data_IF_052547044085
#
_entry.id   IF_052547044085
#
_cell.length_a   1.000
_cell.length_b   1.000
_cell.length_c   1.000
_cell.angle_alpha   90.00
_cell.angle_beta   90.00
_cell.angle_gamma   90.00
#
_symmetry.space_group_name_H-M   'P 1'
#
loop_
_entity.id
_entity.type
_entity.pdbx_description
1 polymer ?
#
# COMPACT_ATOMS: atom_id res chain seq x y z
N UNK A 1 6.46 -11.60 23.54
CA UNK A 1 6.08 -11.07 21.94
C UNK A 1 6.69 -10.15 22.30
N UNK A 2 7.54 -10.65 20.61
CA UNK A 2 8.23 -9.62 19.99
C UNK A 2 7.44 -8.27 19.43
N UNK A 3 8.95 -7.14 19.63
CA UNK A 3 8.94 -6.37 19.35
C UNK A 3 8.22 -6.04 17.70
N UNK A 4 7.44 -4.92 17.43
CA UNK A 4 7.03 -5.06 15.72
C UNK A 4 8.38 -3.87 15.32
N UNK A 5 8.37 -4.88 14.27
CA UNK A 5 9.80 -3.98 13.27
C UNK A 5 9.00 -3.67 12.20
N UNK A 6 9.27 -2.33 11.98
CA UNK A 6 9.53 -1.52 10.67
C UNK A 6 10.30 -2.19 9.38
N UNK A 7 9.40 -2.34 8.45
CA UNK A 7 10.36 -2.85 7.64
C UNK A 7 9.51 -1.76 6.33
N UNK A 8 10.59 -2.19 5.74
CA UNK A 8 10.25 -1.23 3.91
C UNK A 8 11.15 -2.04 3.14
N UNK A 9 10.24 -2.55 2.22
CA UNK A 9 10.49 -3.21 0.90
C UNK A 9 10.52 -2.54 -0.21
N UNK A 10 11.83 -2.54 -0.63
CA UNK A 10 11.08 -1.71 -2.19
C UNK A 10 11.89 -2.87 -3.20
N UNK A 11 10.75 -2.78 -4.17
CA UNK A 11 10.28 -3.77 -5.34
C UNK A 11 10.66 -2.98 -6.51
N UNK A 12 11.53 -3.64 -7.28
CA UNK A 12 11.81 -2.58 -8.41
C UNK A 12 11.61 -3.11 -9.94
N UNK A 13 10.60 -2.97 -10.72
CA UNK A 13 10.16 -3.76 -11.83
C UNK A 13 9.75 -5.09 -12.13
N UNK A 14 8.72 -5.73 -10.60
CA UNK A 14 8.73 -6.59 -10.80
C UNK A 14 6.66 -6.99 -10.27
N UNK A 15 6.95 -8.06 -9.56
CA UNK A 15 5.42 -8.17 -8.56
C UNK A 15 4.21 -8.41 -9.22
N UNK A 16 3.20 -8.32 -8.70
CA UNK A 16 2.02 -8.69 -9.00
C UNK A 16 1.47 -8.87 -10.12
N UNK A 17 1.71 -7.36 -10.59
CA UNK A 17 0.67 -7.16 -11.90
C UNK A 17 1.67 -7.57 -12.92
N UNK A 18 3.14 -7.67 -12.92
CA UNK A 18 3.75 -8.06 -14.14
C UNK A 18 4.00 -9.00 -14.20
N UNK A 19 4.07 -10.41 -12.88
CA UNK A 19 3.96 -11.58 -13.24
C UNK A 19 3.30 -12.21 -11.81
N UNK A 20 1.60 -12.01 -12.57
CA UNK A 20 0.57 -12.53 -11.83
C UNK A 20 1.19 -14.22 -10.87
N UNK A 21 1.85 -15.12 -11.80
CA UNK A 21 1.84 -16.12 -11.41
C UNK A 21 2.93 -16.34 -10.36
N UNK A 22 4.06 -15.19 -10.56
CA UNK A 22 5.02 -15.37 -9.24
C UNK A 22 4.91 -14.66 -8.34
N UNK A 23 3.90 -14.88 -7.05
CA UNK A 23 3.48 -13.52 -5.73
C UNK A 23 4.61 -14.13 -5.12
N UNK A 24 6.02 -14.20 -5.14
CA UNK A 24 7.53 -14.51 -4.35
C UNK A 24 7.55 -13.52 -3.41
N UNK A 25 7.55 -12.20 -4.24
CA UNK A 25 8.06 -11.20 -3.88
C UNK A 25 6.40 -10.51 -2.63
N UNK A 26 5.77 -11.03 -2.99
CA UNK A 26 4.20 -10.76 -2.44
C UNK A 26 4.35 -11.98 -1.42
N UNK A 27 4.30 -12.65 -1.21
CA UNK A 27 4.75 -13.65 -0.30
C UNK A 27 5.58 -13.31 0.93
N UNK A 28 6.71 -13.25 0.48
CA UNK A 28 7.63 -12.45 1.60
C UNK A 28 7.23 -11.42 2.20
N UNK A 29 6.54 -10.35 2.03
CA UNK A 29 6.37 -9.16 2.17
C UNK A 29 5.29 -9.55 3.31
N UNK A 30 4.32 -10.17 2.98
CA UNK A 30 3.36 -10.72 4.37
C UNK A 30 3.74 -11.74 5.15
N UNK A 31 4.57 -12.46 4.79
CA UNK A 31 5.26 -13.21 5.83
C UNK A 31 5.91 -12.44 7.09
N UNK A 32 6.51 -11.09 6.89
CA UNK A 32 7.39 -10.29 7.82
C UNK A 32 6.34 -9.79 8.63
N UNK A 33 5.01 -10.06 8.13
CA UNK A 33 3.55 -9.43 9.18
C UNK A 33 3.29 -10.40 10.82
N UNK A 34 3.69 -11.70 10.06
CA UNK A 34 3.65 -12.64 11.17
C UNK A 34 1.90 -12.90 11.22
N UNK A 35 1.08 -12.57 10.51
CA UNK A 35 -0.42 -12.24 10.72
C UNK A 35 -0.40 -13.18 9.64
N UNK A 36 -1.96 -14.37 10.38
CA UNK A 36 -2.37 -15.05 9.46
C UNK A 36 -3.20 -14.46 8.46
N UNK A 37 -4.08 -13.30 8.50
CA UNK A 37 -4.49 -12.98 7.04
C UNK A 37 -4.52 -11.45 7.51
N UNK A 38 -2.93 -11.13 6.90
CA UNK A 38 -2.91 -9.59 7.06
C UNK A 38 -3.51 -8.25 6.45
N UNK A 39 -4.01 -7.37 7.06
CA UNK A 39 -4.84 -6.57 6.07
C UNK A 39 -3.60 -5.76 4.95
N UNK A 40 -3.48 -5.32 3.63
CA UNK A 40 -2.98 -5.31 3.26
C UNK A 40 -3.64 -3.92 2.24
N UNK A 41 -3.33 -2.73 2.34
CA UNK A 41 -3.67 -1.50 1.66
C UNK A 41 -3.13 -1.37 0.38
N UNK A 42 -3.71 -1.09 -0.81
CA UNK A 42 -2.89 -0.38 -1.64
C UNK A 42 -3.06 1.19 -2.01
N UNK A 43 -1.99 1.52 -2.73
CA UNK A 43 -2.40 2.88 -2.34
C UNK A 43 -1.65 3.31 -3.82
N UNK A 44 -2.88 2.93 -5.06
CA UNK A 44 -2.52 3.11 -6.84
C UNK A 44 -2.11 4.56 -7.21
N UNK A 45 -2.05 5.52 -6.37
CA UNK A 45 -1.97 6.98 -6.87
C UNK A 45 -1.61 7.05 -7.63
N UNK A 46 -0.20 6.90 -8.40
CA UNK A 46 0.93 6.60 -8.98
C UNK A 46 0.37 6.32 -10.35
N UNK A 47 -0.59 5.47 -10.60
CA UNK A 47 -1.02 5.03 -11.69
C UNK A 47 -2.49 5.23 -11.83
N UNK A 48 -3.13 6.56 -11.45
CA UNK A 48 -4.20 7.03 -11.61
C UNK A 48 -5.50 5.76 -11.17
N UNK A 49 -5.26 5.30 -10.21
CA UNK A 49 -5.71 3.83 -9.90
C UNK A 49 -6.67 3.53 -10.85
N UNK A 50 -5.81 2.88 -11.81
CA UNK A 50 -6.00 2.16 -13.00
C UNK A 50 -7.23 1.17 -12.24
N UNK A 51 -8.13 0.70 -13.19
CA UNK A 51 -8.40 -0.42 -12.85
C UNK A 51 -8.14 -1.79 -12.96
N UNK A 52 -7.41 -1.93 -14.18
CA UNK A 52 -6.75 -3.48 -14.08
C UNK A 52 -5.81 -3.76 -13.26
N UNK A 53 -4.94 -2.72 -12.80
CA UNK A 53 -3.70 -3.00 -11.69
C UNK A 53 -4.91 -3.09 -10.90
N UNK A 54 -5.59 -2.78 -10.20
CA UNK A 54 -6.79 -2.82 -8.78
C UNK A 54 -7.16 -3.95 -8.71
N UNK A 55 -7.36 -5.00 -9.97
CA UNK A 55 -8.06 -6.29 -10.07
C UNK A 55 -7.12 -6.85 -9.59
N UNK A 56 -5.93 -6.54 -10.50
CA UNK A 56 -4.47 -7.85 -10.35
C UNK A 56 -4.19 -7.46 -8.69
N UNK A 57 -4.59 -6.43 -8.04
CA UNK A 57 -3.66 -6.30 -6.94
C UNK A 57 -4.86 -7.53 -5.96
N UNK A 58 -6.00 -7.01 -5.99
CA UNK A 58 -7.15 -7.92 -5.20
C UNK A 58 -6.75 -9.21 -5.80
N UNK A 59 -6.59 -9.67 -6.83
CA UNK A 59 -6.50 -11.03 -7.36
C UNK A 59 -5.67 -11.90 -6.74
N UNK A 60 -4.20 -10.85 -6.82
CA UNK A 60 -2.84 -11.51 -5.76
C UNK A 60 -2.97 -11.77 -4.41
N UNK A 61 -3.80 -10.40 -3.62
CA UNK A 61 -3.97 -10.89 -1.98
C UNK A 61 -4.88 -11.97 -1.64
N UNK A 62 -5.89 -11.77 -2.55
CA UNK A 62 -6.80 -12.69 -1.94
C UNK A 62 -6.16 -14.11 -2.32
N UNK A 63 -5.43 -14.41 -3.16
CA UNK A 63 -4.99 -16.07 -3.46
C UNK A 63 -4.03 -15.96 -2.64
N UNK A 64 -3.43 -15.01 -1.93
CA UNK A 64 -2.59 -15.24 -0.48
C UNK A 64 -3.01 -15.01 0.43
N UNK A 65 -4.75 -15.83 1.08
CA UNK A 65 -5.18 -15.47 2.16
C UNK A 65 -5.04 -13.98 3.10
N UNK A 66 -4.88 -12.74 2.48
CA UNK A 66 -4.86 -11.58 3.04
C UNK A 66 -6.49 -10.80 3.14
N UNK A 67 -6.58 -9.93 3.73
CA UNK A 67 -7.69 -8.87 3.54
C UNK A 67 -7.10 -7.71 2.24
N UNK A 68 -7.38 -7.92 1.63
CA UNK A 68 -7.44 -6.30 0.64
C UNK A 68 -7.92 -5.51 0.92
N UNK A 69 -7.37 -4.28 0.44
CA UNK A 69 -8.01 -2.90 0.55
C UNK A 69 -7.32 -1.67 -0.46
N UNK A 70 -8.33 -0.86 -0.90
CA UNK A 70 -7.27 0.09 -1.08
C UNK A 70 -7.78 1.60 -1.34
N UNK A 71 -6.99 2.69 -0.86
CA UNK A 71 -7.34 3.96 -0.78
C UNK A 71 -7.25 4.44 -1.90
N UNK A 72 -8.34 5.25 -2.53
CA UNK A 72 -8.73 6.10 -3.22
C UNK A 72 -8.82 7.63 -3.04
N UNK A 73 -8.25 8.66 -3.88
CA UNK A 73 -8.03 9.90 -3.64
C UNK A 73 -9.11 10.44 -4.77
N UNK A 74 -9.75 9.61 -5.95
CA UNK A 74 -10.23 10.05 -6.97
C UNK A 74 -11.54 10.03 -6.73
N UNK A 75 -12.26 8.88 -5.80
CA UNK A 75 -13.36 8.59 -5.53
C UNK A 75 -13.91 8.69 -4.04
N UNK A 76 -14.35 8.11 -3.40
CA UNK A 76 -14.86 7.81 -2.00
C UNK A 76 -13.24 7.98 -1.35
N UNK A 77 -13.29 8.97 -0.54
CA UNK A 77 -11.53 9.03 0.77
C UNK A 77 -11.93 8.05 1.65
N UNK A 78 -11.73 7.52 2.43
CA UNK A 78 -11.77 7.31 3.95
C UNK A 78 -11.27 8.37 4.99
N UNK A 79 -11.62 8.31 6.35
CA UNK A 79 -10.67 9.42 7.04
C UNK A 79 -9.30 8.30 6.84
N UNK A 80 -8.40 9.00 6.76
CA UNK A 80 -6.86 8.79 6.27
C UNK A 80 -6.16 7.43 7.41
N UNK A 81 -5.98 8.48 9.03
CA UNK A 81 -5.49 8.21 9.85
C UNK A 81 -5.87 6.55 10.40
N UNK A 82 -7.33 6.72 10.79
CA UNK A 82 -7.64 5.36 11.25
C UNK A 82 -7.64 4.05 10.00
N UNK A 83 -7.92 4.85 9.08
CA UNK A 83 -7.34 3.64 7.65
C UNK A 83 -6.37 3.30 7.65
N UNK A 84 -5.37 4.36 7.61
CA UNK A 84 -4.11 3.77 6.75
C UNK A 84 -3.05 2.83 8.72
N UNK A 85 -3.69 3.26 10.07
CA UNK A 85 -2.93 2.47 11.03
C UNK A 85 -3.23 1.04 10.94
N UNK A 86 -4.85 1.19 11.09
CA UNK A 86 -5.30 -0.71 10.77
C UNK A 86 -4.67 -1.05 10.10
N UNK A 87 -3.57 -0.90 9.07
CA UNK A 87 -3.27 -1.92 7.91
C UNK A 87 -1.89 -2.62 8.46
N UNK A 88 -1.90 -3.99 8.40
CA UNK A 88 -0.58 -4.61 8.39
C UNK A 88 0.45 -4.09 7.21
N UNK A 89 0.36 -3.91 6.24
CA UNK A 89 1.25 -3.65 4.96
C UNK A 89 0.55 -2.70 4.36
N UNK A 90 1.28 -1.64 3.82
CA UNK A 90 1.03 -0.15 2.80
C UNK A 90 1.71 -0.88 1.47
N UNK A 91 0.93 -1.57 0.36
CA UNK A 91 1.48 -1.46 -0.65
C UNK A 91 1.47 -0.19 -1.61
N UNK A 92 2.42 0.35 -2.21
CA UNK A 92 2.57 1.67 -2.64
C UNK A 92 2.99 0.96 -4.27
N UNK A 93 1.92 1.17 -5.10
CA UNK A 93 2.08 1.00 -6.78
C UNK A 93 3.02 2.19 -7.49
N UNK A 94 3.71 1.58 -8.29
CA UNK A 94 4.30 2.78 -9.14
C UNK A 94 3.18 3.39 -10.41
N UNK A 95 3.96 4.62 -10.93
CA UNK A 95 3.57 4.98 -12.12
C UNK A 95 4.48 6.40 -11.78
N UNK A 96 3.19 7.33 -12.22
CA UNK A 96 3.59 8.88 -12.16
C UNK A 96 3.91 9.12 -10.07
N UNK A 97 5.34 8.91 -10.59
CA UNK A 97 5.62 9.87 -8.55
C UNK A 97 5.48 11.13 -8.33
N UNK A 98 5.67 12.04 -9.42
CA UNK A 98 4.94 13.69 -9.52
C UNK A 98 3.89 13.76 -9.13
N UNK A 99 2.73 13.04 -9.88
CA UNK A 99 1.60 13.20 -9.44
C UNK A 99 0.86 13.02 -8.35
N UNK A 100 1.71 11.83 -7.87
CA UNK A 100 1.17 11.15 -6.98
C UNK A 100 1.67 12.21 -5.84
N UNK A 101 3.55 12.32 -5.76
CA UNK A 101 3.49 13.26 -4.43
C UNK A 101 2.65 14.24 -4.19
N UNK A 102 2.03 15.35 -5.50
CA UNK A 102 1.21 16.53 -5.07
C UNK A 102 -0.39 16.14 -5.10
N UNK A 103 -0.86 14.89 -5.39
CA UNK A 103 -1.63 14.52 -4.51
C UNK A 103 -2.14 13.86 -2.91
N UNK A 104 -0.74 13.24 -2.46
CA UNK A 104 -0.41 12.99 -1.17
C UNK A 104 -0.56 14.38 -0.91
N UNK A 105 0.47 14.75 -1.45
CA UNK A 105 0.73 16.81 -0.73
C UNK A 105 -0.87 17.32 -0.20
N UNK A 106 -1.36 17.24 -1.15
CA UNK A 106 -3.33 17.48 -0.76
C UNK A 106 -4.09 17.08 0.10
N UNK A 107 -3.53 15.85 0.29
CA UNK A 107 -4.31 14.95 1.48
C UNK A 107 -3.38 14.87 2.55
N UNK A 108 -2.46 15.30 2.74
CA UNK A 108 -1.34 15.15 3.70
C UNK A 108 -1.03 13.96 3.88
N UNK A 109 -1.06 13.31 3.17
CA UNK A 109 -0.49 11.87 3.31
C UNK A 109 0.88 11.48 3.70
N UNK A 110 1.47 12.19 2.97
CA UNK A 110 2.72 12.01 3.14
C UNK A 110 3.26 12.20 5.08
N UNK A 111 2.67 13.00 5.41
CA UNK A 111 3.09 13.03 7.11
C UNK A 111 2.70 11.60 7.61
N UNK A 112 2.42 10.77 7.05
CA UNK A 112 2.08 9.12 7.33
C UNK A 112 3.01 8.26 6.95
N UNK A 113 3.78 8.86 5.95
CA UNK A 113 4.73 7.74 6.11
C UNK A 113 6.26 8.40 6.07
N UNK A 114 6.35 9.85 6.64
CA UNK A 114 7.28 10.59 6.87
C UNK A 114 8.00 10.25 8.14
N UNK A 115 8.77 10.98 9.34
CA UNK A 115 8.94 11.01 10.33
C UNK A 115 7.40 11.70 11.40
N UNK A 116 7.25 10.22 12.02
CA UNK A 116 6.23 10.62 12.67
C UNK A 116 6.52 11.69 14.08
N UNK A 117 5.44 12.39 14.55
CA UNK A 117 6.09 13.42 15.55
C UNK A 117 5.98 14.84 15.08
N UNK A 118 6.27 14.64 13.30
CA UNK A 118 6.22 16.21 13.24
C UNK A 118 5.09 16.40 12.50
N UNK A 119 4.20 17.40 13.38
CA UNK A 119 3.51 17.70 12.30
C UNK A 119 3.33 19.04 11.79
N UNK A 120 4.62 19.44 11.56
CA UNK A 120 4.52 20.50 10.44
C UNK A 120 3.26 21.06 9.58
N UNK A 121 3.69 22.06 8.89
CA UNK A 121 2.58 22.44 8.21
C UNK A 121 3.04 21.72 6.60
N UNK A 122 1.67 21.70 6.45
CA UNK A 122 1.28 21.17 5.40
C UNK A 122 2.07 22.25 3.84
#
# INVERSE_FOLDING_TARGET
MAEEQRQIIAIGGGGFYRDPENLALERYTIQQTGAGSPRVAFVPTASAERNNYLVSFYTAFLKLGCRPSHLSFFKRTPDLRPYLLSQDVIFVGGGNTKSMLAVWQEWVLRKFFGKHGNPGPC
#
